data_IF_337407303561
#
_entry.id   IF_337407303561
#
_cell.length_a   1.000
_cell.length_b   1.000
_cell.length_c   1.000
_cell.angle_alpha   90.00
_cell.angle_beta   90.00
_cell.angle_gamma   90.00
#
_symmetry.space_group_name_H-M   'P 1'
#
loop_
_entity.id
_entity.type
_entity.pdbx_description
1 polymer ?
#
# COMPACT_ATOMS: atom_id res chain seq x y z
N UNK A 1 -5.14 18.65 -1.62
CA UNK A 1 -6.29 17.76 -2.30
C UNK A 1 -6.81 15.89 -2.18
N UNK A 2 -5.09 15.97 -1.86
CA UNK A 2 -5.17 14.03 -1.32
C UNK A 2 -5.85 13.80 -0.33
N UNK A 3 -6.01 14.70 1.06
CA UNK A 3 -6.58 14.13 2.31
C UNK A 3 -8.18 14.07 1.90
N UNK A 4 -8.85 14.69 1.00
CA UNK A 4 -10.19 14.93 1.33
C UNK A 4 -10.94 13.45 0.49
N UNK A 5 -10.01 13.22 -0.78
CA UNK A 5 -10.17 11.59 -0.93
C UNK A 5 -10.12 10.49 -0.35
N UNK A 6 -8.59 10.39 0.55
CA UNK A 6 -8.61 9.71 1.70
C UNK A 6 -9.90 9.68 2.72
N UNK A 7 -10.27 10.78 3.27
CA UNK A 7 -11.71 10.87 4.34
C UNK A 7 -13.13 10.64 3.86
N UNK A 8 -13.08 10.16 2.15
CA UNK A 8 -14.53 10.06 1.57
C UNK A 8 -14.26 8.41 1.90
N UNK A 9 -13.06 7.96 1.26
CA UNK A 9 -12.50 6.90 0.86
C UNK A 9 -13.00 5.85 2.44
N UNK A 10 -12.32 6.54 3.31
CA UNK A 10 -12.50 6.23 5.02
C UNK A 10 -14.12 5.57 5.67
N UNK A 11 -14.73 6.78 5.02
CA UNK A 11 -15.80 7.27 5.40
C UNK A 11 -16.60 5.60 5.15
N UNK A 12 -16.51 5.52 3.07
CA UNK A 12 -17.52 5.09 2.80
C UNK A 12 -16.80 3.82 2.92
N UNK A 13 -15.86 3.17 3.58
CA UNK A 13 -15.27 2.01 3.46
C UNK A 13 -15.99 1.57 4.91
N UNK A 14 -15.51 2.91 6.46
CA UNK A 14 -16.34 2.61 7.41
C UNK A 14 -17.52 2.48 7.50
N UNK A 15 -18.55 2.86 7.17
CA UNK A 15 -20.22 2.69 6.89
C UNK A 15 -20.46 1.26 6.23
N UNK A 16 -19.61 0.93 4.88
CA UNK A 16 -20.40 -0.66 4.59
C UNK A 16 -19.88 -1.76 5.76
N UNK A 17 -18.10 -1.27 6.34
CA UNK A 17 -18.19 -2.16 7.66
C UNK A 17 -19.18 -2.44 8.97
N UNK A 18 -19.72 -0.98 9.33
CA UNK A 18 -20.40 -0.58 10.32
C UNK A 18 -21.66 -1.79 9.74
N UNK A 19 -22.76 -1.41 8.52
CA UNK A 19 -23.60 -1.84 7.75
C UNK A 19 -23.57 -3.41 8.45
N UNK A 20 -22.43 -3.42 7.36
CA UNK A 20 -22.55 -5.50 7.87
C UNK A 20 -22.40 -6.24 9.28
N UNK A 21 -21.92 -5.05 9.99
CA UNK A 21 -21.65 -5.19 11.42
C UNK A 21 -22.75 -5.62 11.88
N UNK A 22 -23.73 -4.88 11.63
CA UNK A 22 -25.31 -4.36 12.19
C UNK A 22 -25.56 -5.65 11.81
N UNK A 23 -25.91 -6.44 10.30
CA UNK A 23 -26.30 -7.31 10.26
C UNK A 23 -26.00 -8.49 10.99
N UNK A 24 -24.33 -8.60 11.65
CA UNK A 24 -24.70 -10.08 12.09
C UNK A 24 -24.42 -9.41 13.81
N UNK A 25 -25.10 -8.64 14.19
CA UNK A 25 -25.40 -8.35 15.51
C UNK A 25 -24.04 -7.92 16.55
N UNK A 26 -22.75 -6.99 16.02
CA UNK A 26 -21.47 -7.00 16.64
C UNK A 26 -21.50 -5.38 16.46
N UNK A 27 -20.80 -4.83 17.72
CA UNK A 27 -20.40 -4.11 17.71
C UNK A 27 -19.84 -3.02 16.63
N UNK A 28 -21.26 -1.83 16.10
CA UNK A 28 -21.22 -1.03 15.01
C UNK A 28 -19.52 -0.31 15.13
N UNK A 29 -19.51 0.27 16.61
CA UNK A 29 -18.51 0.90 16.77
C UNK A 29 -17.21 0.67 15.87
N UNK A 30 -17.04 -1.06 16.56
CA UNK A 30 -15.28 -1.31 16.67
C UNK A 30 -15.32 -1.76 15.29
N UNK A 31 -16.50 -2.22 14.50
CA UNK A 31 -15.87 -2.15 13.27
C UNK A 31 -16.39 -1.23 11.93
N UNK A 32 -16.88 0.06 12.67
CA UNK A 32 -16.71 1.31 11.65
C UNK A 32 -15.01 1.85 11.82
N UNK A 33 -14.76 1.91 12.97
CA UNK A 33 -13.19 1.56 13.47
C UNK A 33 -12.19 1.35 12.57
N UNK A 34 -12.41 -0.07 12.60
CA UNK A 34 -11.61 -1.13 11.77
C UNK A 34 -11.77 -1.08 10.56
N UNK A 35 -13.07 -0.39 9.88
CA UNK A 35 -13.24 0.01 8.39
C UNK A 35 -12.72 1.27 7.72
N UNK A 36 -12.33 2.25 8.88
CA UNK A 36 -11.43 3.28 8.12
C UNK A 36 -9.92 2.79 8.74
N UNK A 37 -9.78 2.18 9.51
CA UNK A 37 -8.21 2.19 9.38
C UNK A 37 -7.68 1.08 8.47
N UNK A 38 -8.19 -0.19 7.91
CA UNK A 38 -8.31 -0.48 7.12
C UNK A 38 -7.38 -0.64 5.44
N UNK A 39 -8.24 0.42 4.73
CA UNK A 39 -7.71 1.25 3.94
C UNK A 39 -6.19 2.07 4.23
N UNK A 40 -6.48 2.40 5.09
CA UNK A 40 -4.91 3.04 5.70
C UNK A 40 -3.66 2.37 5.90
N UNK A 41 -4.09 1.11 6.13
CA UNK A 41 -2.86 0.34 6.44
C UNK A 41 -2.23 -0.32 5.15
N UNK A 42 -3.78 -0.43 4.76
CA UNK A 42 -3.43 -1.19 3.04
C UNK A 42 -2.64 -0.07 1.98
N UNK A 43 -2.49 0.81 1.99
CA UNK A 43 -1.65 1.93 1.37
C UNK A 43 -0.19 1.65 2.24
N UNK A 44 -0.06 1.90 2.58
CA UNK A 44 0.86 2.06 4.13
C UNK A 44 1.74 0.68 3.50
N UNK A 45 1.38 -0.30 3.44
CA UNK A 45 1.96 -2.15 2.97
C UNK A 45 2.29 -1.52 1.42
N UNK A 46 1.86 -1.06 0.98
CA UNK A 46 1.55 -0.84 -0.69
C UNK A 46 2.90 0.32 -1.05
N UNK A 47 2.70 1.02 0.22
CA UNK A 47 4.04 1.96 0.17
C UNK A 47 4.98 1.50 0.42
N UNK A 48 5.07 0.40 1.40
CA UNK A 48 6.43 -0.14 1.81
C UNK A 48 6.83 -1.02 0.77
N UNK A 49 5.83 -1.66 0.11
CA UNK A 49 6.38 -2.89 -0.27
C UNK A 49 6.56 -2.27 -2.12
N UNK A 50 6.22 -1.18 -2.45
CA UNK A 50 6.84 -0.03 -3.55
C UNK A 50 8.13 0.17 -3.43
N UNK A 51 8.18 0.78 -2.09
CA UNK A 51 9.94 0.99 -1.82
C UNK A 51 10.87 -0.15 -2.04
N UNK A 52 10.39 -1.37 -0.87
CA UNK A 52 11.31 -2.64 -1.42
C UNK A 52 11.77 -3.00 -2.60
N UNK A 53 10.40 -2.87 -3.52
CA UNK A 53 10.62 -2.83 -5.35
C UNK A 53 11.51 -1.98 -6.27
N UNK A 54 11.38 -1.10 -5.67
CA UNK A 54 12.43 -0.37 -6.42
C UNK A 54 13.75 -0.51 -6.22
N UNK A 55 13.96 -0.36 -4.42
CA UNK A 55 15.26 -1.01 -4.46
C UNK A 55 15.99 -1.90 -5.03
N UNK A 56 14.98 -3.40 -5.40
CA UNK A 56 15.47 -4.37 -5.58
C UNK A 56 15.62 -4.09 -7.25
N UNK A 57 14.80 -3.02 -7.96
CA UNK A 57 15.28 -2.93 -9.45
C UNK A 57 16.37 -1.61 -9.52
N UNK A 58 16.68 -0.96 -9.05
CA UNK A 58 17.80 -0.62 -8.96
C UNK A 58 19.27 -1.24 -8.70
N UNK A 59 19.32 -2.21 -7.82
CA UNK A 59 20.49 -3.36 -7.39
C UNK A 59 20.46 -4.02 -8.75
N UNK A 60 19.83 -4.27 -9.73
CA UNK A 60 19.63 -5.38 -11.26
C UNK A 60 20.05 -4.28 -11.77
N UNK A 61 19.73 -2.84 -12.49
CA UNK A 61 20.43 -2.13 -12.90
C UNK A 61 22.31 -2.08 -12.87
N UNK A 62 21.99 -1.86 -11.95
CA UNK A 62 23.61 -1.35 -11.16
C UNK A 62 24.38 -2.65 -11.59
N UNK A 63 24.06 -3.58 -11.39
CA UNK A 63 24.87 -5.02 -11.82
C UNK A 63 24.84 -5.29 -12.97
N UNK A 64 23.92 -4.96 -14.03
CA UNK A 64 23.92 -4.87 -15.71
C UNK A 64 25.16 -3.98 -15.96
N UNK A 65 25.15 -2.38 -15.70
CA UNK A 65 25.92 -1.79 -16.09
C UNK A 65 27.50 -1.88 -15.76
N UNK A 66 27.55 -2.78 -14.23
CA UNK A 66 28.84 -2.93 -13.67
C UNK A 66 29.63 -4.36 -15.08
N UNK A 67 28.39 -5.04 -15.42
CA UNK A 67 28.56 -6.75 -16.06
C UNK A 67 29.15 -5.96 -17.32
N UNK A 68 28.75 -5.07 -17.92
CA UNK A 68 28.67 -3.98 -19.46
C UNK A 68 30.17 -3.84 -19.35
N UNK A 69 29.94 -2.83 -18.49
CA UNK A 69 31.54 -2.09 -18.17
C UNK A 69 32.77 -2.89 -18.47
N UNK A 70 32.87 -4.23 -17.45
CA UNK A 70 33.82 -5.16 -17.16
C UNK A 70 34.25 -5.79 -19.04
N UNK A 71 33.00 -6.36 -18.89
CA UNK A 71 33.34 -6.59 -20.57
C UNK A 71 33.81 -6.00 -21.82
N UNK A 72 33.80 -4.45 -21.84
CA UNK A 72 33.99 -3.08 -22.65
C UNK A 72 35.45 -2.74 -22.49
N UNK A 73 35.71 -3.56 -21.36
CA UNK A 73 37.76 -3.42 -20.73
C UNK A 73 38.49 -4.42 -21.29
N UNK A 74 37.89 -5.90 -21.68
CA UNK A 74 38.07 -7.35 -22.48
C UNK A 74 38.53 -7.03 -23.52
N UNK A 75 37.83 -5.77 -24.70
CA UNK A 75 37.53 -5.94 -25.77
C UNK A 75 39.22 -4.45 -25.88
#
# INVERSE_FOLDING_TARGET
MFGLYYAIIGLVSGAICSVIAYSKYRNQKDWFTLGQVLPGLSILILLFLSSKSEEKKNKIADNEISANSLVDSWV
#
